data_IF_645809080980
#
_entry.id   IF_645809080980
#
_cell.length_a   1.000
_cell.length_b   1.000
_cell.length_c   1.000
_cell.angle_alpha   90.00
_cell.angle_beta   90.00
_cell.angle_gamma   90.00
#
_symmetry.space_group_name_H-M   'P 1'
#
loop_
_entity.id
_entity.type
_entity.pdbx_description
1 polymer ?
#
# COMPACT_ATOMS: atom_id res chain seq x y z
N UNK A 1 -10.92 -16.83 -21.70
CA UNK A 1 -10.26 -17.76 -20.37
C UNK A 1 -8.92 -17.91 -20.20
N UNK A 2 -8.35 -16.94 -19.56
CA UNK A 2 -7.06 -17.20 -19.01
C UNK A 2 -6.47 -18.55 -18.56
N UNK A 3 -5.94 -19.52 -18.62
CA UNK A 3 -5.50 -20.36 -18.24
C UNK A 3 -4.29 -20.18 -16.89
N UNK A 4 -5.39 -20.20 -15.94
CA UNK A 4 -4.19 -20.17 -14.83
C UNK A 4 -3.16 -21.51 -14.76
N UNK A 5 -1.94 -20.97 -15.25
CA UNK A 5 -0.73 -21.54 -15.65
C UNK A 5 -0.38 -21.42 -13.99
N UNK A 6 -0.05 -22.42 -12.64
CA UNK A 6 0.04 -22.63 -11.72
C UNK A 6 1.73 -22.17 -11.01
N UNK A 7 1.56 -21.11 -10.71
CA UNK A 7 2.82 -20.46 -10.60
C UNK A 7 3.40 -21.54 -9.34
N UNK A 8 4.40 -21.76 -9.89
CA UNK A 8 5.58 -22.62 -9.36
C UNK A 8 6.37 -21.97 -8.48
N UNK A 9 6.48 -23.60 -7.17
CA UNK A 9 7.30 -22.79 -6.47
C UNK A 9 8.47 -22.07 -6.82
N UNK A 10 9.14 -22.60 -8.00
CA UNK A 10 10.22 -22.13 -8.47
C UNK A 10 10.70 -20.73 -8.94
N UNK A 11 9.33 -20.26 -9.62
CA UNK A 11 9.18 -18.57 -10.05
C UNK A 11 8.70 -17.99 -8.86
N UNK A 12 8.44 -18.41 -7.55
CA UNK A 12 8.52 -17.62 -6.49
C UNK A 12 9.69 -17.11 -6.32
N UNK A 13 10.67 -18.41 -6.14
CA UNK A 13 12.15 -18.55 -5.47
C UNK A 13 12.89 -17.32 -6.19
N UNK A 14 12.59 -17.14 -8.04
CA UNK A 14 13.20 -16.75 -8.55
C UNK A 14 13.02 -15.35 -8.21
N UNK A 15 11.70 -14.64 -8.28
CA UNK A 15 11.16 -13.65 -8.05
C UNK A 15 11.63 -13.03 -6.28
N UNK A 16 11.49 -13.80 -5.42
CA UNK A 16 11.74 -13.32 -4.68
C UNK A 16 13.36 -12.73 -3.91
N UNK A 17 14.19 -13.95 -4.45
CA UNK A 17 15.66 -13.53 -4.74
C UNK A 17 16.07 -11.91 -5.27
N UNK A 18 15.23 -11.78 -6.41
CA UNK A 18 15.42 -10.67 -7.16
C UNK A 18 15.03 -9.59 -6.40
N UNK A 19 13.66 -9.86 -5.69
CA UNK A 19 13.20 -8.56 -5.33
C UNK A 19 13.77 -8.17 -3.61
N UNK A 20 14.61 -9.26 -3.01
CA UNK A 20 14.83 -9.50 -1.50
C UNK A 20 16.81 -9.04 -1.41
N UNK A 21 17.24 -9.48 -2.17
CA UNK A 21 18.46 -8.79 -2.75
C UNK A 21 19.03 -8.18 -2.46
N UNK A 22 18.81 -6.93 -2.36
CA UNK A 22 19.18 -5.52 -1.80
C UNK A 22 18.57 -5.09 -0.51
N UNK A 23 18.11 -6.06 0.32
CA UNK A 23 17.25 -5.57 1.51
C UNK A 23 17.31 -6.75 2.57
N UNK A 24 17.44 -8.06 2.07
CA UNK A 24 17.65 -9.44 3.48
C UNK A 24 19.07 -9.89 2.95
N UNK A 25 19.63 -10.99 3.82
CA UNK A 25 20.28 -11.88 3.50
C UNK A 25 20.57 -12.68 3.11
N UNK A 26 21.29 -13.34 2.45
CA UNK A 26 21.04 -14.55 1.96
C UNK A 26 20.98 -15.87 3.11
N UNK A 27 20.96 -15.42 3.89
CA UNK A 27 20.53 -16.60 5.15
C UNK A 27 18.98 -16.47 4.80
N UNK A 28 18.45 -15.05 5.20
CA UNK A 28 16.85 -14.42 5.93
C UNK A 28 16.32 -15.02 4.41
N UNK A 29 16.97 -15.21 3.04
CA UNK A 29 16.40 -15.30 1.96
C UNK A 29 15.82 -16.05 1.87
N UNK A 30 17.04 -17.77 2.27
CA UNK A 30 16.70 -19.11 1.87
C UNK A 30 15.47 -20.07 2.83
N UNK A 31 15.96 -19.15 4.48
CA UNK A 31 15.03 -19.54 5.70
C UNK A 31 13.18 -19.27 5.42
N UNK A 32 13.18 -17.67 4.36
CA UNK A 32 11.70 -17.59 3.78
C UNK A 32 10.92 -18.36 2.55
N UNK A 33 12.22 -18.73 1.83
CA UNK A 33 12.23 -20.06 0.47
C UNK A 33 11.37 -21.36 1.02
N UNK A 34 12.06 -21.69 2.28
CA UNK A 34 11.83 -23.33 3.06
C UNK A 34 10.83 -22.74 3.65
N UNK A 35 9.99 -21.64 4.10
CA UNK A 35 9.14 -21.66 4.42
C UNK A 35 8.08 -21.21 3.74
N UNK A 36 8.34 -20.88 2.92
CA UNK A 36 7.17 -21.18 1.53
C UNK A 36 6.98 -22.26 1.04
N UNK A 37 8.32 -23.10 0.93
CA UNK A 37 7.73 -24.16 -0.02
C UNK A 37 7.02 -24.80 1.21
N UNK A 38 7.24 -24.73 2.65
CA UNK A 38 6.44 -25.62 3.93
C UNK A 38 5.08 -25.67 3.47
N UNK A 39 4.89 -23.80 3.50
CA UNK A 39 3.46 -24.02 3.20
C UNK A 39 2.52 -24.13 2.39
N UNK A 40 3.43 -24.04 1.09
CA UNK A 40 3.01 -24.80 -0.05
C UNK A 40 2.67 -26.04 -0.63
N UNK A 41 3.71 -26.96 0.39
CA UNK A 41 3.39 -28.51 0.78
C UNK A 41 2.04 -28.29 1.62
N UNK A 42 2.18 -27.80 2.50
CA UNK A 42 0.44 -27.79 3.57
C UNK A 42 -0.20 -27.75 2.55
N UNK A 43 -0.51 -26.73 1.76
CA UNK A 43 -1.74 -26.37 0.82
C UNK A 43 -2.02 -27.27 0.26
N UNK A 44 -0.73 -27.95 -0.64
CA UNK A 44 -0.79 -29.36 -1.88
C UNK A 44 -1.60 -30.30 -0.79
N UNK A 45 -1.39 -30.89 0.48
CA UNK A 45 -1.99 -31.50 1.06
C UNK A 45 -2.80 -31.83 1.64
N UNK A 46 -3.53 -30.40 1.58
CA UNK A 46 -4.97 -29.89 2.33
C UNK A 46 -6.07 -29.66 0.77
N UNK A 47 -5.73 -29.78 -0.49
CA UNK A 47 -6.35 -29.27 -1.71
C UNK A 47 -6.43 -28.25 -1.56
N UNK A 48 -5.61 -27.06 -0.65
CA UNK A 48 -5.52 -25.67 -0.54
C UNK A 48 -5.09 -24.80 -2.32
N UNK A 49 -5.64 -23.68 -3.03
CA UNK A 49 -5.15 -23.38 -4.48
C UNK A 49 -3.82 -21.94 -3.68
N UNK A 50 -3.07 -22.27 -4.15
CA UNK A 50 -1.73 -20.95 -3.98
C UNK A 50 -2.57 -19.63 -4.10
N UNK A 51 -3.38 -19.60 -4.83
CA UNK A 51 -4.09 -18.11 -5.10
C UNK A 51 -4.58 -17.79 -3.69
N UNK A 52 -5.05 -18.83 -3.26
CA UNK A 52 -5.81 -18.34 -2.06
C UNK A 52 -5.02 -18.09 -0.47
N UNK A 53 -3.86 -18.39 -0.81
CA UNK A 53 -3.19 -17.34 0.20
C UNK A 53 -1.67 -16.32 -0.02
N UNK A 54 -1.08 -16.68 -1.81
CA UNK A 54 -0.73 -16.24 -2.31
C UNK A 54 -0.87 -15.02 -2.92
N UNK A 55 -2.16 -14.96 -3.33
CA UNK A 55 -3.19 -14.13 -3.93
C UNK A 55 -2.57 -14.30 -5.54
N UNK A 56 -3.44 -13.41 -7.04
CA UNK A 56 -3.20 -13.74 -8.25
C UNK A 56 -2.02 -12.53 -8.52
N UNK A 57 -1.18 -11.85 -8.23
CA UNK A 57 0.25 -11.01 -8.22
C UNK A 57 1.07 -11.73 -6.94
N UNK A 58 1.44 -12.43 -7.92
CA UNK A 58 2.80 -13.26 -7.18
C UNK A 58 4.07 -12.02 -7.02
N UNK A 59 4.33 -11.18 -7.62
CA UNK A 59 5.33 -10.25 -7.73
C UNK A 59 4.74 -9.07 -6.56
N UNK A 60 3.66 -8.53 -5.99
CA UNK A 60 3.33 -8.16 -5.09
C UNK A 60 3.43 -8.80 -3.94
N UNK A 61 3.20 -10.16 -3.70
CA UNK A 61 3.23 -11.25 -2.90
C UNK A 61 4.44 -11.23 -2.18
N UNK A 62 5.42 -11.63 -3.56
CA UNK A 62 7.22 -11.07 -2.81
C UNK A 62 7.42 -9.85 -2.45
N UNK A 63 7.00 -8.82 -2.98
CA UNK A 63 6.93 -7.62 -2.50
C UNK A 63 6.63 -7.55 -1.05
N UNK A 64 5.38 -7.89 -0.54
CA UNK A 64 4.79 -7.81 0.78
C UNK A 64 5.54 -8.85 1.70
N UNK A 65 5.93 -9.66 1.32
CA UNK A 65 6.85 -10.43 2.07
C UNK A 65 8.31 -9.88 2.48
N UNK A 66 9.22 -9.36 1.47
CA UNK A 66 10.58 -8.82 1.93
C UNK A 66 9.68 -7.62 2.46
N UNK A 67 8.98 -6.35 2.65
CA UNK A 67 8.34 -5.48 3.19
C UNK A 67 8.16 -5.64 4.37
N UNK A 68 7.41 -7.30 5.01
CA UNK A 68 7.38 -7.50 6.16
C UNK A 68 8.47 -7.59 7.11
N UNK A 69 9.64 -7.76 7.06
CA UNK A 69 10.95 -8.01 7.21
C UNK A 69 11.51 -6.38 7.60
N UNK A 70 10.70 -5.34 6.90
CA UNK A 70 11.33 -3.88 7.74
C UNK A 70 10.68 -3.51 8.06
N UNK A 71 11.23 -2.82 8.79
CA UNK A 71 10.36 -1.57 10.23
C UNK A 71 8.83 -1.24 9.71
N UNK A 72 8.19 -1.04 10.85
CA UNK A 72 7.05 -0.56 10.80
C UNK A 72 6.22 -1.21 9.36
N UNK A 73 6.16 -2.53 9.27
CA UNK A 73 6.14 -3.23 8.26
C UNK A 73 4.23 -3.34 8.59
N UNK A 74 3.25 -2.86 9.37
CA UNK A 74 2.24 -2.98 9.83
C UNK A 74 1.30 -1.51 8.98
N UNK A 75 1.98 -0.59 9.06
CA UNK A 75 2.20 0.35 8.26
C UNK A 75 1.63 0.38 6.76
N UNK A 76 2.95 -0.39 6.32
CA UNK A 76 3.00 -0.95 5.37
C UNK A 76 1.62 -1.47 4.36
N UNK A 77 1.59 -2.93 5.32
CA UNK A 77 0.10 -3.12 5.14
C UNK A 77 -0.87 -2.57 4.95
N UNK A 78 -1.15 -1.81 6.30
CA UNK A 78 -2.04 -0.62 6.02
C UNK A 78 -2.28 0.21 4.96
N UNK A 79 -1.37 0.78 4.42
CA UNK A 79 -1.01 1.74 3.59
C UNK A 79 -1.79 0.67 2.17
N UNK A 80 -0.80 -0.12 1.84
CA UNK A 80 -0.81 -0.99 0.35
C UNK A 80 -2.36 -1.29 0.43
N UNK A 81 -3.12 -1.62 1.51
CA UNK A 81 -4.62 -2.28 1.36
C UNK A 81 -5.24 -1.24 1.43
N UNK A 82 -5.30 0.08 1.82
CA UNK A 82 -6.07 1.10 1.71
C UNK A 82 -5.63 1.78 0.38
N UNK A 83 -4.48 1.54 -0.28
CA UNK A 83 -4.62 1.80 -1.91
C UNK A 83 -5.31 1.12 -3.01
N UNK A 84 -5.26 -0.29 -2.27
CA UNK A 84 -6.36 -1.15 -3.32
C UNK A 84 -7.45 -0.99 -3.29
N UNK A 85 -7.65 -0.53 -2.02
CA UNK A 85 -9.17 -0.09 -1.74
C UNK A 85 -9.50 1.16 -2.46
N UNK A 86 -8.88 2.14 -2.28
CA UNK A 86 -8.88 3.30 -2.98
C UNK A 86 -9.37 3.20 -4.60
N UNK A 87 -7.80 2.67 -5.11
CA UNK A 87 -8.12 1.71 -6.67
C UNK A 87 -9.08 1.00 -7.55
N UNK A 88 -9.78 0.41 -6.52
CA UNK A 88 -11.08 -0.17 -6.73
C UNK A 88 -12.34 0.84 -6.71
N UNK A 89 -11.98 1.56 -5.84
CA UNK A 89 -13.33 2.57 -5.42
C UNK A 89 -13.21 4.07 -6.21
N UNK A 90 -12.36 4.31 -7.09
CA UNK A 90 -12.38 5.37 -7.74
C UNK A 90 -12.89 5.46 -9.11
N UNK A 91 -12.94 3.80 -9.74
CA UNK A 91 -13.60 3.64 -11.00
C UNK A 91 -15.24 3.85 -10.92
N UNK A 92 -15.70 3.49 -9.59
CA UNK A 92 -16.86 3.09 -8.77
C UNK A 92 -17.66 4.60 -8.36
N UNK A 93 -16.63 5.32 -8.13
CA UNK A 93 -16.99 6.54 -7.52
C UNK A 93 -17.51 7.38 -8.72
N UNK A 94 -15.97 7.24 -10.23
CA UNK A 94 -16.47 8.48 -11.28
C UNK A 94 -17.72 7.78 -11.98
N UNK A 95 -18.00 6.71 -12.24
CA UNK A 95 -18.99 5.92 -12.34
C UNK A 95 -19.97 6.65 -11.74
N UNK A 96 -20.34 6.81 -9.85
CA UNK A 96 -21.76 7.47 -9.87
C UNK A 96 -21.83 8.75 -10.18
N UNK A 97 -20.49 9.64 -10.21
CA UNK A 97 -20.66 11.20 -10.67
C UNK A 97 -21.49 10.92 -11.81
N UNK A 98 -20.76 10.18 -13.29
CA UNK A 98 -21.37 10.03 -14.45
C UNK A 98 -22.78 10.25 -14.53
N UNK A 99 -23.17 9.21 -13.47
CA UNK A 99 -24.50 8.49 -13.77
C UNK A 99 -25.68 8.92 -12.66
N UNK A 100 -25.14 9.79 -12.02
CA UNK A 100 -25.74 10.60 -11.12
C UNK A 100 -26.01 11.94 -12.19
N UNK A 101 -25.03 12.68 -13.04
CA UNK A 101 -25.32 13.76 -14.06
C UNK A 101 -26.45 13.33 -15.21
N UNK A 102 -26.50 11.85 -15.55
CA UNK A 102 -27.28 11.73 -16.67
C UNK A 102 -28.44 10.88 -16.53
N UNK A 103 -28.68 10.29 -14.97
CA UNK A 103 -30.07 9.91 -14.92
C UNK A 103 -30.17 10.14 -13.44
N UNK A 104 -31.64 10.33 -12.67
CA UNK A 104 -32.07 11.19 -11.78
C UNK A 104 -32.54 10.55 -10.61
N UNK A 105 -31.84 9.72 -9.89
CA UNK A 105 -31.77 9.58 -8.22
C UNK A 105 -32.21 7.81 -7.52
N UNK A 106 -32.51 7.03 -8.20
CA UNK A 106 -32.30 5.89 -7.46
C UNK A 106 -30.89 4.83 -7.95
N UNK A 107 -30.27 4.86 -8.81
CA UNK A 107 -28.85 4.22 -9.72
C UNK A 107 -28.29 4.84 -7.98
N UNK A 108 -28.22 5.85 -7.88
CA UNK A 108 -27.05 6.41 -6.91
C UNK A 108 -26.94 5.77 -5.58
N UNK A 109 -27.87 5.28 -5.22
CA UNK A 109 -27.92 4.29 -3.76
C UNK A 109 -27.29 3.26 -4.03
N UNK A 110 -27.35 2.73 -5.49
CA UNK A 110 -27.05 1.31 -5.67
C UNK A 110 -25.34 1.08 -5.81
N UNK A 111 -25.39 2.14 -6.23
CA UNK A 111 -23.44 2.25 -7.24
C UNK A 111 -22.74 2.24 -5.49
N UNK A 112 -23.03 3.11 -4.63
CA UNK A 112 -22.76 3.16 -2.79
C UNK A 112 -22.80 2.22 -2.02
N UNK A 113 -23.60 1.57 -2.69
CA UNK A 113 -23.60 0.00 -2.07
C UNK A 113 -22.43 -0.50 -2.68
N UNK A 114 -22.71 -1.32 -3.61
CA UNK A 114 -21.73 -1.78 -4.58
C UNK A 114 -20.25 -0.98 -4.29
N UNK A 115 -20.23 0.16 -4.06
CA UNK A 115 -18.90 0.82 -3.72
C UNK A 115 -18.18 0.01 -2.44
N UNK A 116 -19.11 0.08 -0.91
CA UNK A 116 -18.98 -0.53 0.03
C UNK A 116 -19.02 -1.95 -0.10
N UNK A 117 -19.53 -2.62 -0.47
CA UNK A 117 -19.26 -4.30 -0.59
C UNK A 117 -17.68 -4.45 -1.35
N UNK A 118 -17.24 -3.62 -2.47
CA UNK A 118 -16.24 -3.85 -2.90
C UNK A 118 -15.22 -4.09 -1.94
N UNK A 119 -15.45 -2.65 -1.14
CA UNK A 119 -14.16 -2.37 -0.36
C UNK A 119 -14.23 -3.13 1.32
N UNK A 120 -15.15 -3.65 1.24
CA UNK A 120 -15.12 -4.35 2.51
C UNK A 120 -14.38 -6.15 2.11
N UNK A 121 -15.09 -6.53 1.03
CA UNK A 121 -14.63 -7.77 0.51
C UNK A 121 -13.28 -7.37 -0.15
N UNK A 122 -12.89 -6.43 -0.35
CA UNK A 122 -11.34 -6.33 -0.87
C UNK A 122 -10.44 -6.42 0.46
N UNK A 123 -11.15 -5.87 1.35
CA UNK A 123 -9.98 -5.06 2.60
C UNK A 123 -9.64 -6.95 3.47
N UNK A 124 -11.31 -7.29 4.13
CA UNK A 124 -11.27 -8.25 4.64
C UNK A 124 -10.83 -9.81 3.88
N UNK A 125 -10.65 -10.02 3.05
CA UNK A 125 -10.06 -11.13 1.96
C UNK A 125 -8.64 -11.08 2.11
N UNK A 126 -8.11 -10.11 2.21
CA UNK A 126 -6.42 -9.31 2.52
C UNK A 126 -6.57 -9.84 3.73
N UNK A 127 -6.92 -9.84 4.77
CA UNK A 127 -6.91 -9.99 6.27
C UNK A 127 -7.08 -11.77 6.12
N UNK A 128 -7.68 -12.32 5.45
CA UNK A 128 -7.81 -13.90 5.39
C UNK A 128 -6.83 -14.12 4.51
N UNK A 129 -6.06 -13.93 3.71
CA UNK A 129 -5.45 -14.74 3.20
C UNK A 129 -3.98 -14.17 3.96
N UNK A 130 -3.67 -13.67 4.87
CA UNK A 130 -2.57 -13.33 5.93
C UNK A 130 -2.70 -14.10 7.05
N UNK A 131 -3.88 -14.03 7.41
CA UNK A 131 -4.11 -15.67 8.62
C UNK A 131 -4.39 -16.77 8.05
N UNK A 132 -4.88 -17.03 6.51
CA UNK A 132 -4.78 -18.45 6.20
C UNK A 132 -3.04 -18.64 5.88
N UNK A 133 -2.33 -18.22 5.29
CA UNK A 133 -0.88 -18.01 5.73
C UNK A 133 0.05 -18.40 6.82
N UNK A 134 -0.66 -18.15 7.91
CA UNK A 134 0.02 -17.93 9.17
C UNK A 134 -0.29 -19.63 9.50
N UNK A 135 -1.78 -20.15 9.17
CA UNK A 135 -2.09 -20.85 9.64
C UNK A 135 -1.37 -22.01 8.89
N UNK A 136 -0.97 -21.72 7.65
CA UNK A 136 -0.22 -22.79 6.89
C UNK A 136 1.06 -22.85 7.10
N UNK A 137 2.06 -21.86 8.52
CA UNK A 137 2.77 -21.71 8.82
C UNK A 137 2.89 -22.56 9.95
N UNK A 138 1.80 -22.78 10.39
CA UNK A 138 1.69 -24.09 11.73
C UNK A 138 1.63 -25.37 11.35
N UNK A 139 2.36 -26.14 12.19
CA UNK A 139 2.43 -27.62 11.94
C UNK A 139 1.08 -28.07 12.41
N UNK A 140 -0.22 -28.32 11.79
CA UNK A 140 -1.24 -28.58 11.54
C UNK A 140 -0.96 -30.08 11.43
N UNK A 141 -0.92 -31.20 12.21
CA UNK A 141 -0.51 -32.53 11.60
C UNK A 141 -1.63 -33.29 10.49
N UNK A 142 -2.74 -32.70 10.40
CA UNK A 142 -3.85 -33.41 9.52
C UNK A 142 -4.67 -32.65 8.75
N UNK A 143 -4.33 -32.90 7.40
CA UNK A 143 -5.16 -32.23 6.10
C UNK A 143 -6.58 -32.14 6.34
N UNK A 144 -7.10 -32.72 7.12
CA UNK A 144 -8.50 -32.58 6.70
C UNK A 144 -9.01 -31.55 7.51
N UNK A 145 -8.34 -31.42 8.98
CA UNK A 145 -8.69 -30.36 10.13
C UNK A 145 -7.72 -29.22 9.25
N UNK A 146 -6.62 -29.00 8.50
CA UNK A 146 -6.32 -27.91 7.91
C UNK A 146 -7.35 -27.22 6.98
N UNK A 147 -7.63 -28.07 6.15
CA UNK A 147 -9.00 -27.64 5.05
C UNK A 147 -10.39 -27.20 5.91
N UNK A 148 -10.40 -27.52 7.08
CA UNK A 148 -11.87 -27.58 7.40
C UNK A 148 -11.42 -26.16 8.47
N UNK A 149 -10.32 -25.96 8.78
CA UNK A 149 -10.05 -24.63 9.68
C UNK A 149 -9.75 -23.79 8.67
N UNK A 150 -9.18 -23.58 7.69
CA UNK A 150 -8.92 -22.89 5.90
C UNK A 150 -10.86 -22.24 5.67
N UNK A 151 -11.83 -23.50 5.27
CA UNK A 151 -13.23 -23.31 5.07
C UNK A 151 -13.52 -22.45 6.41
N UNK A 152 -13.83 -22.65 7.36
CA UNK A 152 -14.21 -22.09 8.34
C UNK A 152 -13.76 -20.42 8.61
N UNK A 153 -12.10 -20.14 8.65
CA UNK A 153 -11.84 -18.98 8.23
C UNK A 153 -12.37 -17.93 7.05
N UNK A 154 -12.73 -18.77 6.14
CA UNK A 154 -13.41 -18.39 4.61
C UNK A 154 -14.87 -17.56 5.02
N UNK A 155 -15.48 -19.14 5.32
CA UNK A 155 -16.88 -18.29 6.04
C UNK A 155 -16.97 -17.00 6.92
N UNK A 156 -15.99 -17.04 7.77
CA UNK A 156 -15.90 -16.00 9.05
C UNK A 156 -16.05 -14.89 8.26
N UNK A 157 -14.67 -15.00 7.53
CA UNK A 157 -14.58 -13.69 6.82
C UNK A 157 -15.41 -13.15 5.75
N UNK A 158 -16.20 -13.78 5.01
CA UNK A 158 -17.37 -13.47 4.47
C UNK A 158 -18.60 -13.12 4.96
N UNK A 159 -18.52 -13.91 6.29
CA UNK A 159 -19.66 -13.22 7.10
C UNK A 159 -19.15 -11.82 7.41
N UNK A 160 -18.18 -11.70 8.18
CA UNK A 160 -17.27 -10.67 8.76
C UNK A 160 -16.97 -8.97 7.83
N UNK A 161 -17.24 -9.46 5.95
CA UNK A 161 -17.47 -8.42 5.16
C UNK A 161 -18.75 -8.19 4.95
N UNK A 162 -20.05 -9.24 5.26
CA UNK A 162 -21.22 -9.32 4.65
C UNK A 162 -21.62 -7.59 6.03
N UNK A 163 -21.61 -7.79 7.23
CA UNK A 163 -21.74 -7.68 8.05
C UNK A 163 -21.12 -6.09 8.21
N UNK A 164 -20.33 -6.01 7.54
CA UNK A 164 -19.25 -4.56 7.66
C UNK A 164 -19.47 -3.43 7.06
N UNK A 165 -19.95 -4.33 5.79
CA UNK A 165 -20.95 -3.58 4.93
C UNK A 165 -22.70 -3.30 4.51
N UNK A 166 -23.17 -4.03 5.80
CA UNK A 166 -24.63 -3.77 6.49
C UNK A 166 -23.80 -2.45 7.14
N UNK A 167 -23.11 -2.80 8.34
CA UNK A 167 -23.09 -1.49 8.89
C UNK A 167 -22.76 -0.26 8.49
N UNK A 168 -22.01 -0.41 7.61
CA UNK A 168 -21.29 0.52 6.70
C UNK A 168 -22.36 1.21 5.85
N UNK A 169 -23.20 0.23 5.25
CA UNK A 169 -24.61 1.18 4.65
C UNK A 169 -25.39 1.96 5.22
N UNK A 170 -25.59 1.27 6.32
CA UNK A 170 -26.39 1.92 7.68
C UNK A 170 -25.94 3.34 8.17
N UNK A 171 -24.47 3.34 8.42
CA UNK A 171 -23.95 4.46 8.49
C UNK A 171 -24.24 5.42 7.32
N UNK A 172 -24.05 5.07 6.43
CA UNK A 172 -24.08 6.27 5.06
C UNK A 172 -25.52 6.71 4.90
N UNK A 173 -26.62 6.00 4.95
CA UNK A 173 -27.83 6.17 5.11
C UNK A 173 -28.09 6.69 5.80
N UNK A 174 -27.89 6.88 7.28
CA UNK A 174 -27.98 8.17 8.40
C UNK A 174 -26.91 9.25 8.21
N UNK A 175 -25.92 9.18 7.32
CA UNK A 175 -25.11 10.52 7.23
C UNK A 175 -25.53 11.12 5.92
N UNK A 176 -26.16 10.24 4.88
CA UNK A 176 -26.48 10.45 3.78
C UNK A 176 -26.22 11.85 2.86
N UNK A 177 -26.87 12.91 3.51
CA UNK A 177 -26.74 13.73 3.63
C UNK A 177 -25.88 15.18 3.85
N UNK A 178 -25.07 14.67 4.79
CA UNK A 178 -23.76 15.07 5.37
C UNK A 178 -22.98 14.64 4.33
N UNK A 179 -22.24 13.43 4.23
CA UNK A 179 -21.40 12.65 3.01
C UNK A 179 -21.58 13.60 2.10
N UNK A 180 -22.66 13.57 0.90
CA UNK A 180 -22.90 13.77 -0.16
C UNK A 180 -22.49 15.29 -0.39
N UNK A 181 -22.77 16.18 0.92
CA UNK A 181 -22.26 17.29 0.65
C UNK A 181 -20.92 17.87 0.77
N UNK A 182 -20.31 16.94 1.34
CA UNK A 182 -18.50 16.55 0.94
C UNK A 182 -18.16 15.77 0.18
N UNK A 183 -18.19 14.72 -0.86
CA UNK A 183 -18.43 14.06 -1.81
C UNK A 183 -18.81 14.61 -3.07
N UNK A 184 -17.90 16.10 -3.39
CA UNK A 184 -17.27 16.85 -4.69
C UNK A 184 -16.65 15.59 -5.23
N UNK A 185 -16.73 15.61 -6.75
CA UNK A 185 -15.71 15.27 -7.58
C UNK A 185 -14.61 15.74 -7.45
N UNK A 186 -14.26 16.86 -7.02
CA UNK A 186 -12.79 17.39 -6.59
C UNK A 186 -12.48 16.92 -5.06
N UNK A 187 -13.17 16.71 -4.30
CA UNK A 187 -13.09 16.03 -3.28
C UNK A 187 -12.45 14.93 -3.46
N UNK A 188 -13.26 13.90 -3.94
CA UNK A 188 -12.98 12.31 -4.49
C UNK A 188 -11.98 12.23 -5.10
N UNK A 189 -11.38 13.11 -6.25
CA UNK A 189 -9.78 12.92 -7.10
C UNK A 189 -8.92 13.21 -5.86
N UNK A 190 -9.18 14.66 -5.12
CA UNK A 190 -8.51 14.67 -4.21
C UNK A 190 -7.75 13.85 -3.41
N UNK A 191 -8.65 12.99 -2.60
CA UNK A 191 -8.40 12.50 -1.42
C UNK A 191 -8.12 10.80 -2.53
N UNK A 192 -8.22 10.55 -3.83
CA UNK A 192 -7.55 9.21 -4.33
C UNK A 192 -6.56 9.82 -4.55
N UNK A 193 -5.68 10.92 -5.21
CA UNK A 193 -4.77 11.47 -4.86
C UNK A 193 -4.03 11.63 -3.77
N UNK A 194 -4.13 11.83 -2.79
CA UNK A 194 -3.66 11.28 -1.33
C UNK A 194 -2.96 10.25 -0.87
N UNK A 195 -3.92 9.21 -1.10
CA UNK A 195 -3.77 7.67 -1.13
C UNK A 195 -3.02 7.31 -2.33
N UNK A 196 -3.04 7.70 -2.83
CA UNK A 196 -1.92 7.38 -4.24
C UNK A 196 -0.45 7.74 -3.85
N UNK A 197 -0.86 9.08 -3.66
CA UNK A 197 0.63 9.65 -3.04
C UNK A 197 1.54 8.99 -2.05
N UNK A 198 0.29 9.09 -0.71
CA UNK A 198 0.67 8.13 0.55
C UNK A 198 1.36 6.69 0.49
N UNK A 199 0.77 6.10 -0.75
CA UNK A 199 1.01 4.54 -1.35
C UNK A 199 2.43 4.96 -1.92
N UNK A 200 2.51 5.78 -2.80
CA UNK A 200 3.85 6.08 -3.59
C UNK A 200 4.67 6.31 -2.74
N UNK A 201 4.80 7.89 -2.14
CA UNK A 201 6.06 7.77 -0.82
C UNK A 201 6.22 6.74 0.28
N UNK A 202 5.12 6.10 0.46
CA UNK A 202 5.70 4.60 1.43
C UNK A 202 5.98 3.62 0.40
N UNK A 203 5.94 3.43 -0.89
CA UNK A 203 6.41 2.16 -1.80
C UNK A 203 8.50 2.97 -1.85
N UNK A 204 8.27 4.26 -1.89
CA UNK A 204 9.52 4.56 -2.27
C UNK A 204 10.63 4.48 -0.75
N UNK A 205 9.80 4.48 0.32
CA UNK A 205 10.25 4.78 1.93
C UNK A 205 10.60 3.32 1.69
N UNK A 206 10.40 2.31 1.65
CA UNK A 206 10.68 1.10 1.95
C UNK A 206 11.53 0.51 0.95
N UNK A 207 11.88 0.67 -0.31
CA UNK A 207 12.59 0.36 -1.35
C UNK A 207 14.09 1.30 -1.19
N UNK A 208 14.21 2.25 0.14
CA UNK A 208 15.28 2.66 0.06
C UNK A 208 15.75 3.19 1.83
N UNK A 209 15.96 1.99 2.34
CA UNK A 209 16.76 1.71 3.96
C UNK A 209 15.89 3.40 4.50
N UNK A 210 14.72 3.21 4.91
CA UNK A 210 14.16 4.58 4.86
C UNK A 210 14.33 5.64 6.20
N UNK A 211 14.74 4.95 7.26
CA UNK A 211 15.86 5.87 8.17
C UNK A 211 16.96 6.82 7.58
N UNK A 212 17.85 5.84 7.15
CA UNK A 212 19.20 6.74 6.54
C UNK A 212 18.68 7.29 5.47
N UNK A 213 17.83 6.99 4.22
CA UNK A 213 17.73 8.11 3.37
C UNK A 213 16.98 9.34 4.12
N UNK A 214 15.95 8.97 5.10
CA UNK A 214 15.36 10.66 5.31
C UNK A 214 16.23 10.96 6.41
N UNK A 215 17.08 10.33 6.93
CA UNK A 215 18.65 11.35 7.97
C UNK A 215 19.37 11.88 6.81
N UNK A 216 19.77 11.43 6.19
CA UNK A 216 20.40 12.27 5.15
C UNK A 216 19.46 13.93 4.63
N UNK A 217 18.47 13.60 4.08
CA UNK A 217 17.44 15.27 4.00
C UNK A 217 17.66 15.95 5.41
N UNK A 218 16.70 15.05 6.98
CA UNK A 218 16.81 15.83 8.24
C UNK A 218 17.95 16.14 8.39
N UNK A 219 19.47 16.24 8.36
CA UNK A 219 20.65 15.86 8.67
C UNK A 219 20.91 17.31 8.13
N UNK A 220 20.65 17.25 6.86
CA UNK A 220 21.07 18.15 6.24
C UNK A 220 20.55 19.78 6.15
N UNK A 221 19.26 19.45 6.23
CA UNK A 221 18.07 20.68 6.66
C UNK A 221 18.67 21.14 8.16
N UNK A 222 18.94 20.14 8.77
CA UNK A 222 19.52 20.58 10.12
C UNK A 222 20.94 21.35 10.13
N UNK A 223 21.54 21.64 9.40
CA UNK A 223 23.06 21.60 9.05
C UNK A 223 23.92 20.64 10.04
N UNK A 224 23.80 19.89 9.91
CA UNK A 224 24.72 18.40 11.14
C UNK A 224 24.98 17.99 10.00
N UNK A 225 26.37 18.25 9.22
CA UNK A 225 27.84 18.34 8.45
C UNK A 225 27.98 16.57 8.40
N UNK A 226 28.39 16.64 9.87
CA UNK A 226 28.82 15.05 10.80
C UNK A 226 28.06 13.61 10.61
N UNK A 227 27.22 14.25 10.81
CA UNK A 227 25.60 12.91 10.86
C UNK A 227 25.06 13.16 9.68
N UNK A 228 25.28 13.68 8.50
CA UNK A 228 24.95 13.86 7.19
C UNK A 228 25.58 12.87 6.29
N UNK A 229 26.94 13.08 6.70
CA UNK A 229 28.33 12.08 5.54
C UNK A 229 27.96 10.82 6.59
N UNK A 230 27.54 10.66 7.51
CA UNK A 230 26.97 9.23 8.40
C UNK A 230 26.10 8.50 7.90
N UNK A 231 25.34 9.50 7.88
CA UNK A 231 24.33 8.61 6.90
C UNK A 231 24.19 8.81 5.35
N UNK A 232 24.70 9.50 4.51
CA UNK A 232 25.12 8.94 3.57
C UNK A 232 25.77 7.44 3.50
N UNK A 233 26.63 7.12 4.07
CA UNK A 233 27.52 6.12 4.06
C UNK A 233 26.81 4.64 4.63
N UNK A 234 25.99 4.99 6.02
CA UNK A 234 24.82 3.97 5.98
C UNK A 234 24.17 3.74 5.01
N UNK A 235 23.20 4.82 4.38
CA UNK A 235 22.73 3.98 2.92
C UNK A 235 23.20 3.69 1.72
N UNK A 236 24.45 4.24 1.75
CA UNK A 236 25.42 3.92 0.39
C UNK A 236 25.87 2.30 0.67
N UNK A 237 26.64 1.66 1.99
CA UNK A 237 26.88 0.36 2.11
C UNK A 237 25.94 -0.45 2.35
N UNK A 238 24.63 0.19 2.88
CA UNK A 238 23.59 -0.75 3.52
C UNK A 238 22.49 -0.62 1.91
N UNK A 239 22.86 -0.59 0.68
CA UNK A 239 22.47 -0.76 -0.56
C UNK A 239 23.44 -1.86 -1.43
N UNK A 240 24.47 -2.21 -0.72
CA UNK A 240 25.10 -3.26 -1.90
C UNK A 240 25.90 -2.61 -3.25
N UNK A 241 25.17 -3.65 -4.41
CA UNK A 241 26.22 -3.59 -5.52
C UNK A 241 24.93 -3.22 -6.55
N UNK A 242 23.51 -2.83 -5.90
CA UNK A 242 22.63 -2.10 -6.71
C UNK A 242 22.94 -0.46 -7.47
N UNK A 243 22.93 -0.17 -8.92
CA UNK A 243 23.12 1.12 -9.54
C UNK A 243 22.41 1.72 -8.89
N UNK A 244 22.58 2.59 -7.99
CA UNK A 244 22.31 3.90 -6.74
C UNK A 244 21.79 4.88 -7.98
N UNK A 245 22.58 5.80 -8.69
CA UNK A 245 22.21 6.41 -9.79
C UNK A 245 20.78 6.33 -10.61
N UNK A 246 20.62 5.40 -11.51
CA UNK A 246 19.50 5.34 -11.78
C UNK A 246 18.27 5.71 -11.06
N UNK A 247 18.44 4.48 -10.03
CA UNK A 247 17.46 4.79 -9.30
C UNK A 247 16.89 5.97 -8.32
N UNK A 248 18.02 6.54 -8.00
CA UNK A 248 17.77 8.12 -7.63
C UNK A 248 16.82 9.00 -8.51
N UNK A 249 17.38 9.01 -9.86
CA UNK A 249 17.13 9.62 -10.79
C UNK A 249 15.01 9.11 -10.71
N UNK A 250 14.84 8.33 -10.96
CA UNK A 250 13.22 7.54 -10.48
C UNK A 250 12.68 7.95 -9.90
N UNK A 251 13.51 7.91 -8.53
CA UNK A 251 12.80 8.38 -7.23
C UNK A 251 12.43 10.40 -7.43
N UNK A 252 13.90 11.09 -7.95
CA UNK A 252 13.44 12.45 -8.24
C UNK A 252 12.52 12.58 -9.25
N UNK A 253 12.20 12.06 -10.28
CA UNK A 253 11.13 12.19 -11.29
C UNK A 253 9.19 11.91 -10.39
N UNK A 254 9.74 11.00 -9.89
CA UNK A 254 8.74 10.63 -8.79
C UNK A 254 8.12 11.10 -7.75
N UNK A 255 9.28 11.75 -7.36
CA UNK A 255 9.07 13.14 -5.81
C UNK A 255 8.60 14.42 -6.37
N UNK A 256 9.44 15.08 -7.53
CA UNK A 256 8.62 15.84 -8.12
C UNK A 256 7.34 16.32 -8.36
N UNK A 257 6.93 15.22 -9.46
CA UNK A 257 5.66 15.08 -9.65
C UNK A 257 4.46 14.96 -8.64
N UNK A 258 4.52 14.11 -7.67
CA UNK A 258 4.12 14.38 -6.28
C UNK A 258 4.06 15.15 -5.53
N UNK A 259 5.29 16.18 -5.52
CA UNK A 259 4.74 17.42 -4.76
C UNK A 259 4.06 18.28 -5.57
N UNK A 260 4.23 18.22 -6.38
CA UNK A 260 3.39 19.16 -7.53
C UNK A 260 2.24 19.21 -7.57
N UNK A 261 1.81 17.97 -7.25
CA UNK A 261 0.69 17.17 -6.97
C UNK A 261 -0.20 17.82 -5.25
N UNK A 262 0.88 17.24 -4.66
CA UNK A 262 0.28 17.96 -3.56
C UNK A 262 0.33 19.04 -2.92
N UNK A 263 1.15 20.15 -3.48
CA UNK A 263 1.31 21.50 -3.68
C UNK A 263 -0.17 22.16 -4.35
N UNK A 264 -0.54 21.68 -5.18
CA UNK A 264 -1.60 21.70 -5.42
C UNK A 264 -2.90 21.71 -4.57
N UNK A 265 -3.02 20.23 -4.17
CA UNK A 265 -3.95 19.89 -2.76
C UNK A 265 -3.78 21.14 -1.92
N UNK A 266 -2.45 21.11 -1.14
CA UNK A 266 -2.31 22.08 -0.11
C UNK A 266 -2.89 23.58 -0.43
N UNK A 267 -2.55 24.23 -1.95
CA UNK A 267 -3.49 25.44 -1.84
C UNK A 267 -5.12 25.10 -1.95
N UNK A 268 -5.59 24.30 -2.81
CA UNK A 268 -6.75 23.78 -2.59
C UNK A 268 -7.59 23.66 -1.45
N UNK A 269 -6.99 23.23 -0.75
CA UNK A 269 -7.25 22.68 0.85
C UNK A 269 -7.53 24.65 1.42
N UNK A 270 -6.22 25.06 1.38
CA UNK A 270 -6.09 26.49 1.92
C UNK A 270 -7.00 27.62 1.21
N UNK A 271 -7.28 27.52 0.35
CA UNK A 271 -8.57 28.26 -0.61
C UNK A 271 -9.67 27.84 -0.10
N UNK A 272 -9.76 26.62 0.10
CA UNK A 272 -11.27 26.12 0.70
C UNK A 272 -11.65 26.49 2.10
N UNK A 273 -10.57 26.22 3.03
CA UNK A 273 -10.17 27.11 3.94
C UNK A 273 -10.79 28.51 4.41
N UNK A 274 -10.23 29.25 3.30
CA UNK A 274 -10.30 30.82 3.03
C UNK A 274 -11.75 31.08 2.52
N UNK A 275 -12.08 30.31 2.28
CA UNK A 275 -13.71 30.32 1.47
C UNK A 275 -15.11 30.23 2.41
N UNK A 276 -14.85 29.23 3.03
CA UNK A 276 -15.86 28.31 3.52
C UNK A 276 -15.02 27.46 4.77
N UNK A 277 -14.87 27.95 6.01
CA UNK A 277 -14.18 27.59 7.07
C UNK A 277 -14.84 25.54 7.58
N UNK A 278 -13.83 24.41 7.20
CA UNK A 278 -14.57 23.68 7.66
C UNK A 278 -13.17 22.63 7.95
N UNK A 279 -13.64 21.72 9.30
CA UNK A 279 -13.05 21.06 10.18
C UNK A 279 -12.40 19.55 8.88
N UNK A 280 -13.04 19.05 8.33
CA UNK A 280 -13.06 18.19 7.60
C UNK A 280 -11.99 18.81 5.95
N UNK A 281 -11.80 19.81 5.39
CA UNK A 281 -10.96 20.54 4.63
C UNK A 281 -9.22 20.70 5.92
N UNK A 282 -9.92 21.42 6.68
CA UNK A 282 -8.50 21.83 7.95
C UNK A 282 -8.02 20.12 8.12
N UNK A 283 -8.49 19.38 8.29
CA UNK A 283 -7.99 17.90 8.61
C UNK A 283 -6.93 17.32 7.18
N UNK A 284 -7.78 17.31 6.29
CA UNK A 284 -7.21 16.81 4.99
C UNK A 284 -6.24 18.21 4.35
N UNK A 285 -5.96 19.38 4.57
CA UNK A 285 -5.16 20.38 4.62
C UNK A 285 -3.78 20.07 5.37
N UNK A 286 -4.24 19.47 6.82
CA UNK A 286 -2.93 19.36 7.91
C UNK A 286 -2.24 18.29 7.44
N UNK A 287 -2.46 17.04 6.99
CA UNK A 287 -1.91 15.94 6.35
C UNK A 287 -1.76 16.15 5.19
N UNK A 288 -1.94 16.80 4.37
CA UNK A 288 -1.66 17.20 2.92
C UNK A 288 -0.33 18.16 3.52
N UNK A 289 -0.13 18.81 3.98
CA UNK A 289 0.74 19.65 4.20
C UNK A 289 1.85 18.81 4.99
N UNK A 290 1.82 17.82 5.96
CA UNK A 290 2.79 17.08 6.18
C UNK A 290 3.15 15.90 5.51
N UNK A 291 2.71 15.59 4.21
CA UNK A 291 2.95 15.17 3.28
C UNK A 291 3.76 15.96 1.86
N UNK A 292 3.45 17.08 2.40
CA UNK A 292 4.46 17.91 1.65
C UNK A 292 6.05 18.17 2.19
N UNK A 293 5.66 18.72 3.42
CA UNK A 293 7.04 18.50 4.12
C UNK A 293 7.57 17.18 3.91
N UNK A 294 6.92 15.84 4.25
CA UNK A 294 8.01 14.67 4.07
C UNK A 294 8.72 14.48 2.55
N UNK A 295 8.00 14.82 1.42
CA UNK A 295 8.30 15.12 -0.08
C UNK A 295 9.53 15.97 0.16
N UNK A 296 9.37 16.93 0.96
CA UNK A 296 10.59 17.77 0.15
C UNK A 296 11.62 17.55 0.95
N UNK A 297 11.66 16.84 2.37
CA UNK A 297 12.77 16.05 3.27
C UNK A 297 13.47 14.89 2.05
N UNK A 298 12.71 14.33 1.37
CA UNK A 298 12.67 13.22 0.75
C UNK A 298 13.84 13.53 -0.56
N UNK A 299 13.00 14.60 -1.26
CA UNK A 299 13.80 15.19 -2.12
C UNK A 299 15.12 15.82 -2.28
N UNK A 300 15.32 16.39 -0.80
CA UNK A 300 16.64 17.07 -0.64
C UNK A 300 17.56 15.47 -0.28
N UNK A 301 17.01 14.76 0.64
CA UNK A 301 17.86 13.66 0.65
C UNK A 301 18.00 13.22 -0.69
N UNK A 302 17.37 12.70 -1.83
CA UNK A 302 17.34 12.18 -3.37
C UNK A 302 18.67 13.24 -3.80
N UNK A 303 18.93 14.51 -3.59
CA UNK A 303 19.09 15.57 -4.50
C UNK A 303 21.17 15.55 -4.07
N UNK A 304 21.17 15.61 -2.33
CA UNK A 304 22.09 15.19 -2.05
C UNK A 304 22.61 14.09 -2.09
N UNK A 305 22.34 12.75 -2.11
CA UNK A 305 22.54 11.54 -2.55
C UNK A 305 23.49 11.00 -4.58
N UNK A 306 22.85 12.08 -5.05
CA UNK A 306 22.88 11.89 -6.44
C UNK A 306 24.27 13.00 -6.52
N UNK A 307 24.28 14.52 -5.72
CA UNK A 307 25.78 14.75 -6.20
C UNK A 307 26.28 14.10 -5.15
N UNK A 308 26.61 13.38 -4.46
CA UNK A 308 27.53 11.99 -4.09
C UNK A 308 27.76 11.27 -4.78
N UNK A 309 26.68 10.79 -5.55
CA UNK A 309 27.04 9.92 -6.73
C UNK A 309 27.56 10.27 -7.52
N UNK A 310 27.87 11.53 -7.65
CA UNK A 310 28.43 11.99 -9.48
C UNK A 310 29.71 13.05 -8.61
N UNK A 311 30.23 12.36 -7.71
CA UNK A 311 31.45 13.12 -7.14
C UNK A 311 32.85 11.60 -7.02
N UNK A 312 31.97 10.63 -6.46
CA UNK A 312 32.86 9.17 -6.81
C UNK A 312 32.30 8.32 -8.21
#
# INVERSE_FOLDING_TARGET
MVQDTPVTDRDFAALFREEAGSILTEQQINDEIEREQTRSAQAARAGIAPNRFRGFNLQRYCKDIVRSHQPLSCLYLLLSDLTGAVSVLLPICCLLWVVRRLIAFPLAGAYCVCAIVCVCFYGISSICRRRLRTLLSSSVPNATTLRQKAGHLQIISTVTAAILSCLLFFVYQSYFQQITKFASLQNIFLWFVSMMFLSGVHNVLYESQCISFFAVGWYTVAHQKSRTASAIRHYTEGRGNTPLRPHLVTIRIYLMIALFIICILDFLCIRQCLMHFDYAVLTLGTVSTLCTLIGVISLISCIVLFRHCSKN
#
